data_IF_775338658111
#
_entry.id   IF_775338658111
#
_cell.length_a   1.000
_cell.length_b   1.000
_cell.length_c   1.000
_cell.angle_alpha   90.00
_cell.angle_beta   90.00
_cell.angle_gamma   90.00
#
_symmetry.space_group_name_H-M   'P 1'
#
loop_
_entity.id
_entity.type
_entity.pdbx_description
1 polymer ?
#
# COMPACT_ATOMS: atom_id res chain seq x y z
N UNK A 1 1.00 42.81 57.74
CA UNK A 1 1.86 41.89 56.74
C UNK A 1 1.59 40.81 56.58
N UNK A 2 1.07 39.73 55.65
CA UNK A 2 0.60 38.22 55.24
C UNK A 2 -1.08 37.97 55.92
N UNK A 3 -1.91 38.36 54.57
CA UNK A 3 -2.93 37.98 54.04
C UNK A 3 -3.05 37.56 52.66
N UNK A 4 -2.13 38.56 52.06
CA UNK A 4 -2.51 37.94 50.51
C UNK A 4 -0.66 37.38 49.57
N UNK A 5 -0.56 36.44 50.67
CA UNK A 5 0.82 35.96 50.10
C UNK A 5 0.24 34.25 50.60
N UNK A 6 -1.06 33.61 51.72
CA UNK A 6 -1.23 32.31 51.89
C UNK A 6 -2.43 32.01 50.66
N UNK A 7 -3.15 33.42 50.01
CA UNK A 7 -4.08 33.02 48.76
C UNK A 7 -3.72 32.61 47.64
N UNK A 8 -2.16 33.40 47.55
CA UNK A 8 -1.11 32.82 45.95
C UNK A 8 -0.60 31.62 46.45
N UNK A 9 -0.47 31.14 47.62
CA UNK A 9 -0.07 29.59 48.36
C UNK A 9 -0.89 28.55 47.95
N UNK A 10 -2.02 28.87 47.98
CA UNK A 10 -2.91 27.79 48.32
C UNK A 10 -3.75 27.51 46.63
N UNK A 11 -3.23 28.63 45.74
CA UNK A 11 -3.52 28.29 44.06
C UNK A 11 -2.67 27.57 43.35
N UNK A 12 -1.57 27.26 44.15
CA UNK A 12 -0.61 26.88 43.09
C UNK A 12 -0.36 25.00 43.79
N UNK A 13 -0.80 24.64 44.77
CA UNK A 13 -0.59 23.19 45.62
C UNK A 13 -1.71 22.78 44.89
N UNK A 14 -2.08 22.38 43.46
CA UNK A 14 -2.42 21.51 42.47
C UNK A 14 -1.36 20.14 43.16
N UNK A 15 -1.79 19.22 44.14
CA UNK A 15 -1.67 18.10 44.04
C UNK A 15 -1.76 17.22 42.66
N UNK A 16 -0.88 16.47 42.14
CA UNK A 16 -0.44 16.38 40.68
C UNK A 16 -1.30 14.72 41.36
N UNK A 17 -2.71 14.71 41.21
CA UNK A 17 -3.15 13.56 40.99
C UNK A 17 -3.35 12.66 39.67
N UNK A 18 -2.27 12.41 38.85
CA UNK A 18 -2.19 11.74 37.66
C UNK A 18 -3.10 11.15 37.29
N UNK A 19 -4.25 11.35 36.46
CA UNK A 19 -5.23 11.21 35.92
C UNK A 19 -4.35 9.40 34.97
N UNK A 20 -4.97 8.55 35.39
CA UNK A 20 -4.47 7.19 35.38
C UNK A 20 -3.83 7.39 33.61
N UNK A 21 -2.87 7.29 32.85
CA UNK A 21 -2.41 7.25 31.81
C UNK A 21 -3.15 6.47 31.04
N UNK A 22 -4.10 6.64 29.67
CA UNK A 22 -4.84 5.65 29.14
C UNK A 22 -4.08 4.46 28.93
N UNK A 23 -4.14 3.23 29.18
CA UNK A 23 -3.69 2.25 28.74
C UNK A 23 -3.14 2.08 27.28
N UNK A 24 -1.45 2.14 26.76
CA UNK A 24 -0.87 2.25 25.94
C UNK A 24 -1.44 0.96 25.58
N UNK A 25 -2.21 1.42 24.03
CA UNK A 25 -2.51 -0.12 23.43
C UNK A 25 -1.77 -0.47 22.50
N UNK A 26 -0.84 -1.48 22.63
CA UNK A 26 0.22 -2.30 22.45
C UNK A 26 -0.03 -2.59 21.05
N UNK A 27 1.31 -2.23 20.04
CA UNK A 27 1.02 -2.07 18.63
C UNK A 27 -0.12 -3.60 17.81
N UNK A 28 0.25 -4.53 18.42
CA UNK A 28 -0.87 -5.26 17.96
C UNK A 28 -2.42 -5.29 17.95
N UNK A 29 -2.71 -4.36 19.10
CA UNK A 29 -4.08 -3.98 19.70
C UNK A 29 -4.64 -3.20 18.43
N UNK A 30 -3.98 -2.09 18.47
CA UNK A 30 -4.14 -0.95 17.50
C UNK A 30 -4.13 -1.75 15.70
N UNK A 31 -3.76 -2.38 15.80
CA UNK A 31 -3.43 -3.12 14.49
C UNK A 31 -4.73 -4.17 14.15
N UNK A 32 -4.95 -5.07 15.43
CA UNK A 32 -6.11 -6.07 15.41
C UNK A 32 -7.54 -5.15 15.08
N UNK A 33 -7.73 -4.14 15.83
CA UNK A 33 -8.66 -3.02 15.69
C UNK A 33 -9.19 -2.43 14.08
N UNK A 34 -8.41 -2.99 13.38
CA UNK A 34 -8.51 -1.84 11.95
C UNK A 34 -8.67 -2.95 10.58
N UNK A 35 -9.95 -3.76 11.75
CA UNK A 35 -10.45 -5.05 10.42
C UNK A 35 -11.07 -3.78 8.85
N UNK A 36 -10.33 -4.29 8.05
CA UNK A 36 -10.91 -3.83 6.81
C UNK A 36 -12.02 -4.60 6.43
N UNK A 37 -13.28 -3.75 5.88
CA UNK A 37 -14.12 -4.42 5.48
C UNK A 37 -14.75 -4.31 3.68
N UNK A 38 -14.21 -3.72 3.33
CA UNK A 38 -13.49 -3.66 2.04
C UNK A 38 -12.31 -4.39 1.23
N UNK A 39 -12.58 -5.13 0.13
CA UNK A 39 -11.26 -5.92 -0.44
C UNK A 39 -11.09 -4.92 -1.38
N UNK A 40 -9.58 -4.36 -0.88
CA UNK A 40 -8.52 -3.87 -1.11
C UNK A 40 -8.43 -3.53 -2.96
N UNK A 41 -8.47 -2.68 -3.54
CA UNK A 41 -8.72 -2.47 -4.72
C UNK A 41 -7.08 -2.29 -5.43
N UNK A 42 -6.22 -1.62 -4.23
CA UNK A 42 -4.36 -1.43 -4.64
C UNK A 42 -3.74 -2.74 -3.85
N UNK A 43 -2.78 -3.49 -4.57
CA UNK A 43 -1.76 -3.87 -3.95
C UNK A 43 -0.18 -3.50 -4.49
N UNK A 44 0.76 -4.08 -4.43
CA UNK A 44 2.54 -3.84 -4.74
C UNK A 44 2.77 -4.98 -4.48
N UNK A 45 4.20 -4.94 -6.03
CA UNK A 45 4.92 -5.60 -6.07
C UNK A 45 6.52 -4.89 -5.93
N UNK A 46 7.55 -5.23 -4.49
CA UNK A 46 8.52 -4.67 -4.19
C UNK A 46 9.86 -5.75 -4.72
N UNK A 47 10.71 -5.08 -5.28
CA UNK A 47 12.13 -5.52 -5.67
C UNK A 47 12.60 -5.52 -4.69
N UNK A 48 13.21 -6.62 -3.17
CA UNK A 48 13.92 -5.87 -2.27
C UNK A 48 15.14 -6.81 -2.06
N UNK A 49 16.04 -6.23 -1.52
CA UNK A 49 17.81 -6.38 -1.59
C UNK A 49 17.75 -7.03 -2.99
N UNK A 50 18.70 -7.87 -3.38
CA UNK A 50 19.25 -8.80 -4.07
C UNK A 50 18.51 -9.46 -5.03
N UNK A 51 17.51 -10.40 -4.32
CA UNK A 51 16.91 -11.52 -4.52
C UNK A 51 15.79 -11.93 -3.67
N UNK A 52 14.68 -10.83 -3.18
CA UNK A 52 13.36 -11.04 -2.92
C UNK A 52 12.50 -10.25 -3.90
N UNK A 53 11.22 -10.97 -3.98
CA UNK A 53 9.93 -10.18 -4.35
C UNK A 53 9.07 -10.16 -3.15
N UNK A 54 8.84 -9.55 -3.05
CA UNK A 54 7.71 -9.14 -1.71
C UNK A 54 6.45 -8.43 -2.59
N UNK A 55 5.20 -8.95 -2.04
CA UNK A 55 3.99 -8.68 -2.33
C UNK A 55 3.79 -7.56 -0.82
N UNK A 56 2.52 -6.76 -1.15
CA UNK A 56 1.94 -6.20 0.15
C UNK A 56 0.36 -6.08 -0.44
N UNK A 57 -0.17 -6.04 0.17
CA UNK A 57 -1.47 -6.28 0.47
C UNK A 57 -2.31 -6.79 -0.67
N UNK A 58 -1.68 -8.20 -1.16
CA UNK A 58 -2.10 -8.43 -2.42
C UNK A 58 -2.78 -10.06 -2.22
N UNK A 59 -4.14 -9.49 -2.76
CA UNK A 59 -4.90 -11.12 -2.61
C UNK A 59 -4.01 -12.54 -2.58
N UNK A 60 -4.37 -13.28 -1.76
CA UNK A 60 -3.90 -14.68 -1.63
C UNK A 60 -3.89 -15.57 -3.06
N UNK A 61 -5.03 -15.23 -4.05
CA UNK A 61 -5.38 -15.65 -5.25
C UNK A 61 -4.13 -14.97 -6.45
N UNK A 62 -3.41 -14.51 -5.92
CA UNK A 62 -2.15 -13.68 -7.10
C UNK A 62 -0.60 -14.83 -6.38
N UNK A 63 -0.83 -15.24 -5.52
CA UNK A 63 0.42 -15.59 -4.73
C UNK A 63 0.98 -17.26 -5.57
N UNK A 64 0.14 -17.94 -6.28
CA UNK A 64 0.45 -19.04 -7.16
C UNK A 64 0.89 -18.49 -8.10
N UNK A 65 0.02 -17.63 -8.81
CA UNK A 65 0.21 -16.98 -9.97
C UNK A 65 1.74 -16.28 -10.43
N UNK A 66 1.82 -15.77 -9.41
CA UNK A 66 3.34 -14.64 -9.17
C UNK A 66 4.18 -16.11 -8.71
N UNK A 67 4.18 -16.66 -8.12
CA UNK A 67 4.99 -18.14 -8.03
C UNK A 67 5.48 -18.89 -9.07
N UNK A 68 4.16 -19.22 -10.20
CA UNK A 68 4.70 -20.53 -11.08
C UNK A 68 5.38 -19.05 -12.28
N UNK A 69 5.10 -17.66 -12.36
CA UNK A 69 5.58 -16.70 -13.25
C UNK A 69 6.90 -16.73 -12.73
N UNK A 70 6.81 -16.95 -11.99
CA UNK A 70 8.44 -16.82 -11.57
C UNK A 70 9.12 -18.24 -11.60
N UNK A 71 8.84 -18.73 -11.39
CA UNK A 71 9.75 -20.38 -11.98
C UNK A 71 9.94 -20.50 -13.00
N UNK A 72 8.85 -20.20 -13.62
CA UNK A 72 8.50 -19.85 -15.77
C UNK A 72 9.93 -19.22 -16.36
N UNK A 73 10.34 -18.06 -15.04
CA UNK A 73 10.77 -17.14 -16.25
C UNK A 73 12.16 -16.79 -15.82
N UNK A 74 12.25 -17.61 -14.00
CA UNK A 74 13.81 -17.01 -13.54
C UNK A 74 14.20 -18.25 -13.31
N UNK A 75 15.35 -18.67 -14.34
CA UNK A 75 15.84 -20.26 -14.93
C UNK A 75 16.30 -20.83 -13.18
N UNK A 76 16.10 -20.25 -12.08
CA UNK A 76 16.50 -20.40 -10.60
C UNK A 76 15.69 -20.62 -9.76
N UNK A 77 15.52 -21.65 -8.83
CA UNK A 77 14.59 -22.22 -8.01
C UNK A 77 14.27 -20.71 -6.95
N UNK A 78 13.01 -21.03 -6.35
CA UNK A 78 12.85 -20.47 -5.41
C UNK A 78 13.08 -20.69 -3.93
N UNK A 79 14.11 -20.55 -3.30
CA UNK A 79 14.45 -20.76 -2.09
C UNK A 79 13.37 -21.02 -0.73
N UNK A 80 12.86 -19.83 -0.39
CA UNK A 80 11.94 -19.61 0.69
C UNK A 80 10.98 -19.16 0.34
N UNK A 81 9.82 -18.77 0.54
CA UNK A 81 8.73 -18.13 0.80
C UNK A 81 7.87 -17.82 2.01
N UNK A 82 7.89 -16.58 2.41
CA UNK A 82 7.26 -16.08 3.73
C UNK A 82 6.12 -15.78 4.10
N UNK A 83 5.43 -15.84 4.65
CA UNK A 83 3.97 -15.15 4.91
C UNK A 83 3.94 -14.74 6.23
N UNK A 84 4.12 -13.15 6.37
CA UNK A 84 3.88 -12.53 7.39
C UNK A 84 2.51 -11.74 7.84
N UNK A 85 2.25 -11.89 8.68
CA UNK A 85 0.75 -11.43 9.51
C UNK A 85 0.82 -9.86 8.94
N UNK A 86 2.08 -9.59 9.45
CA UNK A 86 1.99 -7.82 9.10
C UNK A 86 1.71 -7.49 7.62
N UNK A 87 0.87 -6.40 7.97
CA UNK A 87 0.42 -5.72 6.73
C UNK A 87 -0.16 -6.71 5.12
N UNK A 88 -0.17 -8.08 6.02
CA UNK A 88 -0.65 -9.34 4.58
C UNK A 88 0.95 -9.13 3.60
N UNK A 89 1.99 -9.12 4.09
CA UNK A 89 2.84 -9.49 3.25
C UNK A 89 3.42 -10.63 2.82
N UNK A 90 3.46 -11.11 1.68
CA UNK A 90 3.90 -12.67 0.90
C UNK A 90 5.48 -12.19 0.57
N UNK A 91 6.53 -12.88 0.87
CA UNK A 91 7.90 -12.69 -0.13
C UNK A 91 8.02 -14.32 -0.47
N UNK A 92 9.13 -13.91 -1.65
CA UNK A 92 9.73 -14.78 -2.70
C UNK A 92 11.09 -14.69 -2.23
N UNK A 93 12.00 -15.59 -1.85
CA UNK A 93 13.50 -15.01 -1.62
C UNK A 93 13.82 -16.00 -3.35
N UNK A 94 14.28 -15.92 -4.17
CA UNK A 94 14.53 -16.44 -5.42
C UNK A 94 16.25 -16.71 -5.65
N UNK A 95 16.62 -18.20 -5.91
CA UNK A 95 17.67 -18.12 -6.48
C UNK A 95 18.73 -17.54 -7.01
N UNK A 96 20.32 -16.48 -6.86
CA UNK A 96 20.90 -15.98 -7.60
C UNK A 96 20.79 -14.60 -7.22
N UNK A 97 20.85 -13.33 -7.63
CA UNK A 97 21.04 -12.00 -7.54
C UNK A 97 20.21 -11.14 -8.90
N UNK A 98 18.71 -11.60 -9.04
CA UNK A 98 17.93 -10.85 -10.08
C UNK A 98 18.12 -9.22 -9.73
N UNK A 99 18.25 -8.32 -8.48
CA UNK A 99 18.41 -7.08 -8.68
C UNK A 99 19.69 -6.53 -8.08
N UNK A 100 20.84 -7.06 -8.29
CA UNK A 100 22.26 -7.04 -8.08
C UNK A 100 22.78 -5.79 -8.95
N UNK A 101 23.08 -5.01 -8.79
CA UNK A 101 23.57 -3.89 -9.47
C UNK A 101 25.27 -4.67 -10.53
N UNK A 102 24.85 -4.90 -11.71
CA UNK A 102 25.79 -5.52 -12.82
C UNK A 102 26.96 -4.15 -12.93
N UNK A 103 28.19 -4.71 -12.28
CA UNK A 103 29.19 -3.74 -12.41
C UNK A 103 29.33 -2.96 -13.88
N UNK A 104 29.35 -3.81 -14.99
CA UNK A 104 29.41 -3.94 -16.19
C UNK A 104 28.59 -3.23 -17.32
N UNK A 105 26.78 -4.20 -17.07
CA UNK A 105 26.11 -4.47 -18.01
C UNK A 105 24.73 -3.57 -18.05
N UNK A 106 24.31 -3.11 -16.31
CA UNK A 106 23.37 -2.55 -15.94
C UNK A 106 22.53 -4.01 -15.80
N UNK A 107 21.15 -3.55 -16.01
CA UNK A 107 20.09 -5.00 -15.07
C UNK A 107 19.54 -5.73 -16.66
N UNK A 108 20.42 -6.98 -15.82
CA UNK A 108 20.49 -8.18 -16.50
C UNK A 108 18.70 -8.08 -17.51
N UNK A 109 19.37 -8.65 -18.67
CA UNK A 109 17.85 -9.49 -19.79
C UNK A 109 16.85 -10.09 -18.73
N UNK A 110 17.18 -11.17 -18.00
CA UNK A 110 16.75 -11.63 -17.20
C UNK A 110 15.71 -11.08 -15.94
N UNK A 111 16.31 -10.20 -15.66
CA UNK A 111 16.04 -9.73 -14.41
C UNK A 111 14.92 -8.76 -14.75
N UNK A 112 14.84 -7.90 -16.32
CA UNK A 112 13.90 -7.51 -16.83
C UNK A 112 12.80 -8.13 -17.54
N UNK A 113 13.27 -9.44 -17.86
CA UNK A 113 12.02 -10.16 -18.20
C UNK A 113 11.08 -10.66 -17.31
N UNK A 114 11.83 -10.97 -15.80
CA UNK A 114 10.95 -11.52 -14.60
C UNK A 114 10.24 -10.32 -14.65
N UNK A 115 10.64 -9.48 -14.77
CA UNK A 115 9.75 -8.07 -14.09
C UNK A 115 8.47 -7.78 -15.02
N UNK A 116 8.76 -8.06 -16.16
CA UNK A 116 7.56 -7.69 -17.52
C UNK A 116 6.84 -9.36 -17.37
N UNK A 117 7.07 -10.21 -16.78
CA UNK A 117 6.46 -11.59 -17.02
C UNK A 117 5.19 -11.18 -15.69
N UNK A 118 5.87 -10.78 -14.21
CA UNK A 118 5.06 -10.80 -13.23
C UNK A 118 3.60 -9.54 -13.59
N UNK A 119 4.17 -8.52 -14.35
CA UNK A 119 3.58 -7.56 -14.75
C UNK A 119 2.37 -7.55 -16.11
N UNK A 120 2.89 -8.88 -16.55
CA UNK A 120 1.82 -9.52 -17.13
C UNK A 120 1.16 -10.31 -17.14
N UNK A 121 1.40 -11.19 -15.96
CA UNK A 121 0.99 -12.14 -15.28
C UNK A 121 -0.76 -11.65 -14.57
N UNK A 122 -0.10 -10.48 -13.81
CA UNK A 122 -1.20 -10.00 -13.00
C UNK A 122 -2.30 -9.06 -14.18
N UNK A 123 -1.74 -8.80 -14.76
CA UNK A 123 -2.54 -7.99 -16.17
C UNK A 123 -3.73 -8.99 -16.41
N UNK A 124 -3.18 -10.06 -17.19
CA UNK A 124 -3.90 -11.04 -17.36
C UNK A 124 -5.36 -11.72 -16.38
N UNK A 125 -5.13 -11.37 -14.73
CA UNK A 125 -5.58 -11.56 -14.51
C UNK A 125 -6.34 -10.51 -13.54
N UNK A 126 -6.38 -9.12 -14.05
CA UNK A 126 -7.05 -7.99 -14.05
C UNK A 126 -6.71 -7.03 -12.81
N UNK A 127 -5.65 -7.11 -12.97
CA UNK A 127 -4.82 -5.92 -12.02
C UNK A 127 -3.69 -5.53 -13.27
N UNK A 128 -3.89 -3.81 -12.90
CA UNK A 128 -3.38 -2.76 -14.10
C UNK A 128 -2.19 -1.97 -13.14
N UNK A 129 -0.82 -2.00 -13.52
CA UNK A 129 0.47 -1.20 -12.99
C UNK A 129 -0.61 0.61 -12.81
N UNK A 130 -0.57 1.14 -11.60
CA UNK A 130 -1.15 2.59 -11.65
C UNK A 130 0.09 3.21 -11.20
N UNK A 131 1.38 3.07 -10.38
CA UNK A 131 2.53 3.89 -9.63
C UNK A 131 3.47 2.50 -9.92
N UNK A 132 4.68 2.85 -10.74
CA UNK A 132 6.01 2.47 -10.30
C UNK A 132 7.02 3.81 -9.77
N UNK A 133 7.52 3.53 -8.38
CA UNK A 133 7.68 4.16 -7.42
C UNK A 133 9.26 3.80 -7.38
N UNK A 134 10.03 4.20 -6.43
CA UNK A 134 10.98 4.21 -5.86
C UNK A 134 11.02 4.76 -4.32
N UNK A 135 10.42 4.16 -3.37
CA UNK A 135 9.60 4.81 -2.33
C UNK A 135 10.89 4.94 -1.12
N UNK A 136 11.76 4.29 -1.43
CA UNK A 136 12.81 3.96 -0.89
C UNK A 136 14.65 4.31 -1.60
N UNK A 137 15.28 5.21 -0.33
CA UNK A 137 16.35 5.50 -0.86
C UNK A 137 17.62 4.40 -0.65
N UNK A 138 17.13 3.50 0.29
CA UNK A 138 18.13 2.21 0.77
C UNK A 138 18.85 1.86 -0.94
N UNK A 139 20.11 2.01 -1.01
CA UNK A 139 20.63 1.04 -2.18
C UNK A 139 20.81 0.02 -2.06
N UNK A 140 20.01 -0.89 -1.59
CA UNK A 140 19.38 -2.16 -1.94
C UNK A 140 17.92 -2.55 -1.78
N UNK A 141 17.30 -1.07 -1.78
CA UNK A 141 15.68 -1.38 -2.32
C UNK A 141 15.48 -0.67 -3.91
N UNK A 142 14.88 -1.49 -4.41
CA UNK A 142 14.49 -0.99 -5.99
C UNK A 142 13.35 -0.88 -5.87
N UNK A 143 12.62 -0.72 -7.34
CA UNK A 143 11.18 0.04 -7.36
C UNK A 143 10.59 -1.17 -7.17
N UNK A 144 9.26 0.11 -6.52
CA UNK A 144 8.11 -0.73 -6.24
C UNK A 144 6.75 -0.34 -7.36
N UNK A 145 6.08 -1.43 -7.77
CA UNK A 145 5.29 -1.46 -8.44
C UNK A 145 3.76 -1.51 -7.69
N UNK A 146 2.94 -0.76 -8.01
CA UNK A 146 1.28 -0.69 -7.19
C UNK A 146 0.52 -0.68 -8.35
N UNK A 147 -0.50 -1.63 -8.40
CA UNK A 147 -1.36 -2.29 -9.34
C UNK A 147 -2.90 -2.04 -8.55
N UNK A 148 -3.62 -1.59 -9.80
CA UNK A 148 -5.19 -1.01 -9.46
C UNK A 148 -5.99 -2.80 -9.91
N UNK A 149 -6.84 -3.09 -9.20
CA UNK A 149 -8.29 -4.17 -9.64
C UNK A 149 -8.74 -3.07 -10.46
N UNK A 150 -9.13 -3.83 -11.67
CA UNK A 150 -9.82 -3.21 -12.65
C UNK A 150 -10.82 -3.82 -13.37
N UNK A 151 -11.54 -5.19 -12.07
CA UNK A 151 -12.32 -6.17 -12.28
C UNK A 151 -12.34 -7.04 -12.87
N UNK A 152 -11.25 -8.01 -13.49
CA UNK A 152 -10.83 -8.66 -14.81
C UNK A 152 -10.68 -7.65 -15.93
N UNK A 153 -9.93 -7.93 -16.60
CA UNK A 153 -9.96 -8.36 -18.08
C UNK A 153 -11.66 -8.39 -18.55
N UNK A 154 -12.44 -7.41 -18.75
CA UNK A 154 -13.76 -7.71 -19.49
C UNK A 154 -12.89 -7.65 -20.88
N UNK A 155 -12.41 -8.86 -21.20
CA UNK A 155 -12.23 -8.67 -22.50
C UNK A 155 -12.95 -8.41 -23.59
N UNK A 156 -12.68 -7.51 -23.88
CA UNK A 156 -13.79 -6.49 -25.13
C UNK A 156 -14.71 -7.80 -25.00
N UNK A 157 -16.22 -7.25 -24.74
CA UNK A 157 -17.20 -8.29 -24.95
C UNK A 157 -17.24 -9.08 -26.13
N UNK A 158 -16.49 -8.73 -27.51
CA UNK A 158 -16.52 -9.51 -28.46
C UNK A 158 -15.70 -10.64 -29.03
N UNK A 159 -14.56 -10.34 -28.01
CA UNK A 159 -13.69 -11.73 -27.69
C UNK A 159 -13.74 -12.63 -27.21
N UNK A 160 -14.59 -12.52 -25.62
CA UNK A 160 -14.96 -13.32 -24.60
C UNK A 160 -15.92 -14.70 -24.67
N UNK A 161 -16.68 -13.78 -25.70
CA UNK A 161 -17.74 -15.14 -26.39
C UNK A 161 -17.14 -16.26 -27.07
N UNK A 162 -16.11 -15.95 -28.00
CA UNK A 162 -15.47 -16.81 -28.74
C UNK A 162 -14.43 -17.98 -27.48
N UNK A 163 -13.97 -17.30 -27.13
CA UNK A 163 -13.15 -18.00 -25.91
C UNK A 163 -13.43 -18.76 -24.76
N UNK A 164 -14.81 -18.36 -24.61
CA UNK A 164 -15.65 -19.44 -23.47
C UNK A 164 -16.25 -20.74 -24.21
N UNK A 165 -16.69 -20.26 -25.81
CA UNK A 165 -17.16 -21.08 -26.26
C UNK A 165 -15.95 -22.19 -26.61
N UNK A 166 -14.89 -21.76 -27.33
CA UNK A 166 -13.85 -22.87 -27.29
C UNK A 166 -13.32 -23.79 -26.25
N UNK A 167 -13.16 -23.15 -24.52
CA UNK A 167 -13.06 -23.75 -23.59
C UNK A 167 -14.31 -24.76 -23.33
N UNK A 168 -15.71 -24.02 -23.74
CA UNK A 168 -16.44 -25.43 -23.52
C UNK A 168 -16.56 -26.87 -24.85
N UNK A 169 -16.28 -26.11 -25.85
CA UNK A 169 -15.87 -27.16 -26.77
C UNK A 169 -14.57 -28.24 -26.75
N UNK A 170 -13.42 -27.31 -25.99
CA UNK A 170 -12.41 -28.25 -25.54
C UNK A 170 -12.88 -29.17 -24.68
N UNK A 171 -13.41 -28.90 -23.57
CA UNK A 171 -14.05 -29.88 -22.80
C UNK A 171 -15.11 -30.70 -23.09
N UNK A 172 -16.08 -30.26 -23.92
CA UNK A 172 -16.69 -31.45 -24.29
C UNK A 172 -15.87 -32.53 -25.76
N UNK A 173 -14.92 -32.08 -26.27
CA UNK A 173 -13.87 -32.53 -26.70
C UNK A 173 -13.11 -34.00 -26.00
N UNK A 174 -12.53 -33.46 -24.99
CA UNK A 174 -12.34 -34.78 -23.93
C UNK A 174 -13.09 -34.97 -23.51
N UNK A 175 -14.18 -34.84 -23.13
CA UNK A 175 -15.14 -35.77 -22.98
C UNK A 175 -15.44 -36.85 -23.78
N UNK A 176 -15.33 -36.55 -25.23
CA UNK A 176 -15.85 -37.96 -25.87
C UNK A 176 -14.46 -38.61 -26.54
N UNK A 177 -13.84 -37.58 -26.20
CA UNK A 177 -12.48 -38.72 -26.24
C UNK A 177 -12.18 -39.57 -25.05
N UNK A 178 -12.79 -38.99 -23.54
CA UNK A 178 -12.63 -40.18 -23.07
C UNK A 178 -13.86 -41.86 -22.80
N UNK A 179 -15.32 -41.10 -23.60
CA UNK A 179 -15.65 -41.92 -23.77
C UNK A 179 -15.47 -43.28 -24.91
N UNK A 180 -14.80 -42.57 -25.81
CA UNK A 180 -14.47 -43.47 -27.09
C UNK A 180 -12.77 -44.53 -26.68
N UNK A 181 -12.07 -44.16 -25.36
CA UNK A 181 -11.03 -44.91 -24.67
C UNK A 181 -11.62 -45.72 -23.87
N UNK A 182 -13.20 -45.74 -23.46
CA UNK A 182 -13.47 -46.62 -22.83
C UNK A 182 -14.91 -47.57 -23.77
N UNK A 183 -14.48 -47.30 -24.85
CA UNK A 183 -15.09 -48.22 -25.79
C UNK A 183 -14.48 -49.64 -26.29
N UNK A 184 -14.22 -50.29 -25.35
CA UNK A 184 -14.21 -51.72 -25.17
C UNK A 184 -14.78 -52.67 -24.42
N UNK A 185 -16.10 -52.62 -25.44
CA UNK A 185 -16.71 -54.29 -24.66
C UNK A 185 -17.07 -54.01 -23.26
N UNK A 186 -17.71 -53.30 -22.32
CA UNK A 186 -18.44 -53.49 -21.26
C UNK A 186 -19.50 -52.12 -21.02
N UNK A 187 -21.11 -52.66 -20.98
CA UNK A 187 -21.98 -51.78 -20.80
C UNK A 187 -22.00 -50.83 -18.96
N UNK A 188 -21.78 -49.57 -19.25
CA UNK A 188 -21.06 -48.80 -18.01
C UNK A 188 -22.68 -48.89 -17.57
N UNK A 189 -22.36 -49.69 -16.20
CA UNK A 189 -23.85 -49.75 -15.45
C UNK A 189 -24.28 -48.37 -14.86
N UNK A 190 -25.35 -48.35 -14.16
CA UNK A 190 -26.29 -47.49 -14.36
C UNK A 190 -26.15 -46.22 -13.00
N UNK A 191 -24.84 -46.47 -12.34
CA UNK A 191 -24.13 -46.14 -11.06
C UNK A 191 -23.33 -44.91 -11.41
N UNK A 192 -22.42 -44.80 -12.61
CA UNK A 192 -21.59 -44.07 -13.10
C UNK A 192 -22.52 -42.57 -13.99
N UNK A 193 -23.84 -42.85 -14.35
CA UNK A 193 -24.67 -41.78 -14.94
C UNK A 193 -25.30 -41.39 -13.36
N UNK A 194 -25.70 -41.82 -12.44
CA UNK A 194 -26.08 -40.85 -11.12
C UNK A 194 -25.32 -40.23 -10.35
N UNK A 195 -24.05 -40.66 -10.20
CA UNK A 195 -22.91 -39.84 -9.44
C UNK A 195 -22.69 -38.58 -10.16
N UNK A 196 -22.38 -38.86 -11.94
CA UNK A 196 -22.48 -37.99 -12.28
C UNK A 196 -23.18 -36.79 -12.18
N UNK A 197 -24.93 -37.22 -12.27
CA UNK A 197 -26.03 -36.36 -12.21
C UNK A 197 -26.16 -35.65 -10.23
N UNK A 198 -25.67 -36.19 -9.85
CA UNK A 198 -25.18 -36.04 -7.98
C UNK A 198 -24.35 -34.73 -7.72
N UNK A 199 -23.32 -34.88 -8.60
CA UNK A 199 -22.00 -33.75 -8.47
C UNK A 199 -22.75 -32.60 -9.39
N UNK A 200 -23.40 -33.04 -10.70
CA UNK A 200 -24.06 -31.72 -11.43
C UNK A 200 -24.89 -30.69 -10.05
N UNK A 201 -25.91 -31.63 -9.30
CA UNK A 201 -26.59 -31.23 -8.01
C UNK A 201 -25.76 -30.48 -7.52
N UNK A 202 -24.75 -30.81 -6.64
CA UNK A 202 -24.18 -30.90 -5.94
C UNK A 202 -23.45 -29.17 -5.92
N UNK A 203 -22.70 -28.73 -7.34
CA UNK A 203 -22.20 -27.55 -7.85
C UNK A 203 -23.34 -26.49 -7.73
N UNK A 204 -24.82 -27.19 -8.67
CA UNK A 204 -25.39 -25.89 -8.54
C UNK A 204 -26.35 -25.70 -7.21
N UNK A 205 -26.42 -26.69 -5.90
CA UNK A 205 -26.49 -26.22 -4.97
C UNK A 205 -25.40 -24.96 -4.02
N UNK A 206 -24.55 -25.57 -4.18
CA UNK A 206 -23.06 -24.51 -4.04
C UNK A 206 -23.04 -23.00 -4.63
N UNK A 207 -23.83 -22.84 -5.70
CA UNK A 207 -23.92 -21.91 -6.30
C UNK A 207 -24.84 -20.79 -5.34
N UNK A 208 -25.89 -21.49 -5.23
CA UNK A 208 -27.30 -21.28 -4.31
C UNK A 208 -27.29 -20.63 -2.75
N UNK A 209 -25.97 -21.08 -1.83
CA UNK A 209 -25.61 -21.29 -0.80
C UNK A 209 -25.04 -19.55 -0.79
N UNK A 210 -23.91 -19.49 -2.01
CA UNK A 210 -22.98 -18.23 -1.76
C UNK A 210 -23.86 -17.06 -1.86
N UNK A 211 -25.02 -16.96 -2.40
CA UNK A 211 -26.04 -15.52 -2.05
C UNK A 211 -27.14 -15.00 -1.24
N UNK A 212 -26.68 -16.08 0.28
CA UNK A 212 -27.60 -15.63 1.12
C UNK A 212 -27.76 -15.84 2.57
N UNK A 213 -26.13 -15.31 3.04
CA UNK A 213 -25.35 -15.33 4.54
C UNK A 213 -25.00 -14.25 4.93
N UNK A 214 -25.94 -13.41 5.70
CA UNK A 214 -25.34 -12.47 6.29
C UNK A 214 -25.24 -13.39 7.52
N UNK A 215 -23.84 -12.89 8.64
CA UNK A 215 -23.31 -13.81 9.83
C UNK A 215 -22.73 -13.16 10.54
N UNK A 216 -23.12 -12.45 11.72
CA UNK A 216 -22.89 -12.25 13.03
C UNK A 216 -21.92 -13.45 13.42
N UNK A 217 -20.85 -13.03 14.10
CA UNK A 217 -20.00 -14.20 14.61
C UNK A 217 -20.16 -14.01 16.16
N UNK A 218 -20.27 -15.43 16.59
CA UNK A 218 -19.87 -15.98 17.87
C UNK A 218 -19.13 -17.09 18.08
N UNK A 219 -18.52 -17.50 19.17
CA UNK A 219 -16.93 -17.33 19.42
C UNK A 219 -16.56 -18.85 19.35
N UNK A 220 -15.31 -18.98 19.06
CA UNK A 220 -14.61 -20.47 19.35
C UNK A 220 -13.36 -20.37 19.72
N UNK A 221 -13.11 -21.23 20.78
CA UNK A 221 -12.25 -21.90 21.58
C UNK A 221 -10.43 -21.50 21.06
N UNK A 222 -9.64 -21.08 21.85
CA UNK A 222 -7.98 -20.87 21.94
C UNK A 222 -7.46 -22.43 22.25
N UNK A 223 -6.57 -22.74 21.64
CA UNK A 223 -5.43 -24.19 21.94
C UNK A 223 -4.08 -23.43 22.17
N UNK A 224 -3.51 -23.89 23.26
CA UNK A 224 -2.51 -23.60 24.25
C UNK A 224 -0.98 -23.92 23.43
N UNK A 225 -0.43 -22.63 22.96
CA UNK A 225 1.43 -24.04 23.09
C UNK A 225 2.24 -22.29 23.99
N UNK A 226 2.67 -23.17 24.92
CA UNK A 226 3.61 -22.51 25.77
C UNK A 226 5.02 -22.36 25.05
N UNK A 227 5.67 -20.90 24.62
CA UNK A 227 7.06 -20.95 24.34
C UNK A 227 7.31 -19.86 24.98
N UNK A 228 8.80 -20.24 25.74
CA UNK A 228 9.55 -19.52 26.94
C UNK A 228 10.13 -18.24 26.79
N UNK A 229 9.86 -17.23 27.00
CA UNK A 229 10.50 -15.75 26.73
C UNK A 229 12.30 -15.61 27.63
N UNK A 230 13.06 -14.97 26.99
CA UNK A 230 14.47 -14.36 27.81
C UNK A 230 14.30 -13.02 27.76
N UNK A 231 14.67 -12.41 28.40
CA UNK A 231 14.41 -10.91 28.56
C UNK A 231 15.61 -10.27 27.84
N UNK A 232 14.91 -9.05 26.92
CA UNK A 232 15.88 -8.29 26.51
C UNK A 232 15.55 -6.73 27.08
N UNK A 233 16.72 -6.13 27.45
CA UNK A 233 16.28 -4.88 28.00
C UNK A 233 15.95 -3.76 26.65
N UNK A 234 14.68 -3.70 26.88
CA UNK A 234 14.35 -2.18 26.27
C UNK A 234 14.34 -1.04 27.27
N UNK A 235 14.90 0.08 25.99
CA UNK A 235 15.84 1.62 26.57
C UNK A 235 14.16 2.05 26.67
N UNK A 236 13.71 2.99 27.77
CA UNK A 236 13.02 4.16 27.37
C UNK A 236 13.11 5.03 26.71
N UNK A 237 12.01 5.60 25.59
CA UNK A 237 12.47 6.83 25.30
C UNK A 237 10.53 7.62 25.44
N UNK A 238 11.09 8.24 26.72
CA UNK A 238 10.08 9.03 27.21
C UNK A 238 9.63 10.52 26.68
N UNK A 239 8.24 10.26 26.57
CA UNK A 239 7.53 11.61 26.23
C UNK A 239 6.95 12.38 25.12
N UNK A 240 6.24 12.08 23.96
CA UNK A 240 5.68 13.02 23.58
C UNK A 240 4.42 13.53 23.93
N UNK A 241 4.20 14.94 24.41
CA UNK A 241 3.30 16.23 25.56
C UNK A 241 2.70 17.16 23.54
N UNK A 242 1.42 16.32 23.36
CA UNK A 242 0.35 16.86 23.08
C UNK A 242 0.07 18.25 23.65
N UNK A 243 0.92 19.13 23.41
CA UNK A 243 0.25 21.28 23.46
C UNK A 243 0.40 21.50 22.32
N UNK A 244 -1.09 21.84 22.10
CA UNK A 244 -1.00 22.86 20.92
C UNK A 244 -1.21 24.34 21.82
N UNK A 245 -0.07 25.18 21.56
CA UNK A 245 0.20 26.33 22.22
C UNK A 245 0.04 27.12 20.80
N UNK A 246 -1.65 27.46 20.52
CA UNK A 246 -1.46 28.91 19.91
C UNK A 246 -1.48 30.46 20.44
N UNK A 247 -0.26 30.37 19.97
CA UNK A 247 1.05 31.88 20.26
C UNK A 247 0.10 33.24 18.74
N UNK A 248 -0.44 33.52 19.44
CA UNK A 248 -0.72 35.03 18.83
C UNK A 248 0.32 35.90 18.58
N UNK A 249 0.16 36.44 17.20
CA UNK A 249 0.92 37.36 16.95
C UNK A 249 -0.10 38.09 16.25
N UNK A 250 -0.52 39.52 16.58
CA UNK A 250 -1.33 40.83 16.43
C UNK A 250 0.30 41.43 15.20
N UNK A 251 -0.62 41.31 13.83
CA UNK A 251 0.11 42.41 13.18
C UNK A 251 -1.28 43.08 12.46
N UNK A 252 -1.54 43.90 12.70
CA UNK A 252 -2.85 44.53 11.82
C UNK A 252 -2.53 45.40 10.85
N UNK A 253 -2.91 44.55 9.82
CA UNK A 253 -2.48 44.86 8.63
C UNK A 253 -3.62 43.74 7.88
N UNK A 254 -4.39 42.93 8.07
CA UNK A 254 -4.95 42.07 7.10
C UNK A 254 -6.33 42.00 7.33
N UNK A 255 -7.12 42.83 7.35
CA UNK A 255 -8.22 43.06 7.27
C UNK A 255 -9.00 43.22 6.18
N UNK A 256 -8.72 42.79 5.05
CA UNK A 256 -9.26 42.51 3.50
C UNK A 256 -9.71 41.64 2.90
N UNK A 257 -9.70 40.05 3.66
CA UNK A 257 -10.15 38.87 2.33
C UNK A 257 -10.85 38.23 3.40
N UNK A 258 -12.45 38.45 4.35
CA UNK A 258 -13.26 37.70 4.46
C UNK A 258 -14.40 38.29 3.50
N UNK A 259 -14.48 37.70 2.49
CA UNK A 259 -15.48 37.68 1.43
C UNK A 259 -15.57 36.45 0.14
N UNK A 260 -15.12 35.16 0.17
CA UNK A 260 -14.67 34.84 -0.77
C UNK A 260 -15.45 33.46 -1.07
N UNK A 261 -16.13 33.02 0.37
CA UNK A 261 -16.39 31.46 0.14
C UNK A 261 -17.30 31.00 -0.37
N UNK A 262 -17.92 32.07 -1.32
CA UNK A 262 -19.31 31.51 -2.21
C UNK A 262 -19.09 31.62 -3.62
N UNK A 263 -18.04 30.83 -4.01
CA UNK A 263 -18.16 30.44 -5.29
C UNK A 263 -16.57 30.28 -5.65
N UNK A 264 -16.63 28.60 -5.64
CA UNK A 264 -15.78 27.75 -6.55
C UNK A 264 -16.38 26.27 -6.39
N UNK A 265 -17.98 26.76 -7.45
CA UNK A 265 -18.14 25.18 -8.15
C UNK A 265 -17.15 24.49 -9.16
N UNK A 266 -16.06 25.05 -9.68
CA UNK A 266 -15.12 24.07 -10.20
C UNK A 266 -14.15 24.13 -9.58
N UNK A 267 -14.78 22.52 -8.91
CA UNK A 267 -13.74 21.66 -8.19
C UNK A 267 -11.93 21.44 -8.53
N UNK A 268 -11.05 21.08 -8.18
CA UNK A 268 -9.63 21.01 -8.13
C UNK A 268 -9.21 19.81 -9.40
N UNK A 269 -9.18 20.30 -11.00
CA UNK A 269 -9.60 18.83 -11.67
C UNK A 269 -8.28 17.64 -11.43
N UNK A 270 -7.06 18.06 -11.06
CA UNK A 270 -6.10 17.88 -10.77
C UNK A 270 -5.15 18.37 -10.27
N UNK A 271 -4.50 17.63 -8.92
CA UNK A 271 -3.32 18.23 -8.29
C UNK A 271 -2.33 17.15 -8.05
N UNK A 272 -0.66 17.35 -7.82
CA UNK A 272 0.36 16.42 -7.45
C UNK A 272 0.24 16.23 -5.71
N UNK A 273 0.74 15.04 -5.76
CA UNK A 273 1.16 14.74 -4.48
C UNK A 273 3.03 14.87 -4.67
N UNK A 274 3.63 15.10 -3.47
CA UNK A 274 4.97 14.79 -3.59
C UNK A 274 5.40 14.14 -2.69
N UNK A 275 6.51 13.31 -2.74
CA UNK A 275 7.72 12.95 -1.64
C UNK A 275 8.59 13.88 -1.81
N UNK A 276 9.03 14.61 -0.54
CA UNK A 276 10.05 15.49 -0.33
C UNK A 276 11.15 15.23 0.60
N UNK A 277 12.20 15.59 0.39
CA UNK A 277 12.97 15.31 1.51
C UNK A 277 13.29 14.17 2.02
N UNK A 278 13.34 13.65 2.89
CA UNK A 278 13.23 12.20 3.78
C UNK A 278 12.22 11.38 4.35
N UNK A 279 11.57 12.64 4.62
CA UNK A 279 10.47 12.85 5.64
C UNK A 279 9.02 13.84 5.63
N UNK A 280 8.95 14.64 4.41
CA UNK A 280 7.76 14.72 4.00
C UNK A 280 7.17 14.56 2.57
N UNK A 281 5.36 14.70 2.88
CA UNK A 281 4.68 14.82 1.83
C UNK A 281 4.14 16.14 1.60
N UNK A 282 3.73 16.44 0.53
CA UNK A 282 3.47 17.42 0.29
C UNK A 282 2.45 17.91 -0.95
N UNK A 283 1.35 18.43 -1.26
CA UNK A 283 -0.07 18.88 -1.61
C UNK A 283 -0.26 20.20 -1.62
N UNK A 284 -0.92 20.73 -2.67
CA UNK A 284 -1.11 21.77 -2.95
C UNK A 284 -2.16 22.28 -1.96
N UNK A 285 -2.03 23.61 -1.60
CA UNK A 285 -3.06 23.78 -0.59
C UNK A 285 -4.56 24.04 -0.96
N UNK A 286 -4.60 24.21 -2.41
CA UNK A 286 -5.96 24.13 -3.15
C UNK A 286 -6.69 22.38 -3.33
N UNK A 287 -6.16 22.02 -2.64
CA UNK A 287 -6.95 20.39 -2.78
C UNK A 287 -8.14 20.47 -1.54
N UNK A 288 -8.98 19.68 -2.29
CA UNK A 288 -10.07 19.73 -1.26
C UNK A 288 -9.83 19.45 0.91
N UNK A 289 -10.23 20.15 1.27
CA UNK A 289 -10.19 19.46 2.96
C UNK A 289 -10.05 17.57 3.04
N UNK A 290 -11.23 17.49 2.35
CA UNK A 290 -11.60 15.84 2.19
C UNK A 290 -10.51 15.29 1.88
N UNK A 291 -9.76 15.70 0.77
CA UNK A 291 -8.73 14.49 0.50
C UNK A 291 -7.67 14.77 1.14
N UNK A 292 -6.95 16.23 1.95
CA UNK A 292 -5.73 16.26 2.59
C UNK A 292 -6.31 15.43 3.96
N UNK A 293 -7.67 15.51 4.39
CA UNK A 293 -7.94 14.65 5.48
C UNK A 293 -7.51 13.06 5.15
N UNK A 294 -8.18 12.46 4.20
CA UNK A 294 -8.09 11.55 3.70
C UNK A 294 -6.05 10.95 3.59
N UNK A 295 -5.73 11.31 3.43
CA UNK A 295 -4.40 11.63 3.34
C UNK A 295 -3.45 11.52 4.84
N UNK A 296 -3.33 12.20 5.23
CA UNK A 296 -3.67 12.49 6.59
C UNK A 296 -4.14 10.93 7.38
N UNK A 297 -5.42 10.56 7.30
CA UNK A 297 -5.91 9.40 8.06
C UNK A 297 -5.23 8.25 7.27
N UNK A 298 -4.80 8.39 5.94
CA UNK A 298 -3.95 7.52 5.61
C UNK A 298 -2.10 6.92 6.19
N UNK A 299 -1.78 8.28 6.28
CA UNK A 299 -0.48 8.64 7.08
C UNK A 299 -0.50 7.76 8.67
N UNK A 300 -1.66 8.64 9.58
CA UNK A 300 -2.02 8.00 10.74
C UNK A 300 -1.80 6.43 10.94
N UNK A 301 -2.84 5.66 10.10
CA UNK A 301 -3.11 4.39 9.74
C UNK A 301 -1.70 3.70 10.00
N UNK A 302 -1.16 3.96 9.06
CA UNK A 302 0.27 3.14 8.43
C UNK A 302 1.62 3.21 8.78
N UNK A 303 1.50 4.45 8.88
CA UNK A 303 2.78 5.31 9.57
C UNK A 303 3.35 5.23 11.11
N UNK A 304 3.72 4.55 11.78
CA UNK A 304 3.26 4.09 13.60
C UNK A 304 3.91 5.36 14.01
N UNK A 305 4.66 5.90 13.68
CA UNK A 305 6.06 6.88 14.27
C UNK A 305 4.67 7.78 14.01
N UNK A 306 4.36 8.30 13.32
CA UNK A 306 3.12 9.39 13.31
C UNK A 306 3.55 11.15 12.49
N UNK A 307 2.84 11.74 12.30
CA UNK A 307 2.99 13.16 11.59
C UNK A 307 3.77 14.12 13.07
N UNK A 308 4.90 14.22 12.79
CA UNK A 308 5.52 15.00 13.51
C UNK A 308 5.38 16.55 13.48
N UNK A 309 5.10 17.59 12.21
CA UNK A 309 4.40 18.55 12.20
C UNK A 309 3.56 18.98 10.57
N UNK A 310 2.37 19.23 11.21
CA UNK A 310 1.75 19.89 9.83
C UNK A 310 1.73 21.36 9.46
N UNK A 311 1.88 21.94 8.34
CA UNK A 311 1.47 23.73 8.40
C UNK A 311 1.53 23.56 6.79
N UNK A 312 1.14 24.68 6.67
CA UNK A 312 0.63 25.42 5.73
C UNK A 312 1.96 26.43 4.58
N UNK A 313 2.70 26.15 3.68
CA UNK A 313 3.57 26.81 3.21
C UNK A 313 3.51 27.52 2.04
N UNK A 314 3.62 28.88 1.44
CA UNK A 314 2.95 29.27 0.11
C UNK A 314 2.64 28.68 -0.87
N UNK A 315 1.36 28.19 -0.86
CA UNK A 315 0.20 27.74 -1.34
C UNK A 315 0.08 26.18 -1.32
N UNK A 316 1.13 25.64 -0.50
CA UNK A 316 1.48 24.08 -0.12
C UNK A 316 1.44 23.40 1.13
N UNK A 317 0.42 22.59 1.25
CA UNK A 317 -0.02 21.92 2.95
C UNK A 317 1.45 20.38 2.61
N UNK A 318 2.21 20.50 3.87
CA UNK A 318 2.97 19.84 4.08
C UNK A 318 3.33 18.63 5.17
N UNK A 319 3.08 17.43 5.67
CA UNK A 319 3.10 16.76 6.47
C UNK A 319 4.41 16.15 6.66
N UNK A 320 4.99 16.67 7.64
CA UNK A 320 6.47 16.14 7.76
C UNK A 320 6.69 14.99 8.48
N UNK A 321 6.85 14.03 8.80
CA UNK A 321 6.73 12.35 9.02
C UNK A 321 7.88 12.12 10.20
N UNK A 322 7.82 11.64 11.44
CA UNK A 322 8.67 11.59 12.04
C UNK A 322 9.91 10.00 12.02
N UNK A 323 11.11 10.55 11.98
CA UNK A 323 11.98 9.25 11.49
C UNK A 323 12.29 9.18 9.93
N UNK A 324 12.41 9.97 9.28
CA UNK A 324 12.32 10.02 7.95
C UNK A 324 12.27 8.60 7.18
N UNK A 325 10.81 8.50 7.06
CA UNK A 325 10.10 7.39 6.37
C UNK A 325 10.60 6.86 4.65
N UNK A 326 11.53 7.95 4.38
CA UNK A 326 11.40 7.83 2.66
C UNK A 326 12.86 7.77 2.86
N UNK A 327 14.12 7.79 3.87
CA UNK A 327 15.26 7.26 3.89
C UNK A 327 14.50 6.02 5.10
N UNK A 328 14.20 4.78 4.30
CA UNK A 328 13.72 3.77 4.99
C UNK A 328 15.70 2.84 5.79
N UNK A 329 15.47 2.41 7.09
CA UNK A 329 16.62 1.73 7.42
C UNK A 329 15.72 0.16 7.13
N UNK A 330 15.12 -0.04 6.25
CA UNK A 330 15.45 -1.76 6.52
C UNK A 330 13.79 -2.31 5.76
N UNK A 331 13.13 -3.40 5.68
CA UNK A 331 12.13 -4.01 5.13
C UNK A 331 10.93 -3.28 6.02
N UNK A 332 11.06 -3.30 7.13
CA UNK A 332 9.47 -2.63 8.01
C UNK A 332 9.14 -1.91 7.46
N UNK A 333 9.98 -0.38 7.19
CA UNK A 333 9.55 1.17 7.23
C UNK A 333 9.51 1.26 5.50
N UNK A 334 9.97 0.25 4.62
CA UNK A 334 9.26 0.30 3.37
C UNK A 334 7.71 -0.14 3.10
N UNK A 335 7.20 -1.43 4.18
CA UNK A 335 5.66 -1.77 4.22
C UNK A 335 4.91 -1.45 4.37
N UNK A 336 5.72 0.08 5.61
CA UNK A 336 4.68 0.82 6.49
C UNK A 336 4.38 2.31 5.12
N UNK A 337 5.37 2.72 4.63
CA UNK A 337 4.99 3.68 3.40
C UNK A 337 4.27 3.56 2.40
N UNK A 338 4.49 1.64 1.85
CA UNK A 338 3.63 1.17 1.15
C UNK A 338 2.29 0.99 1.27
N UNK A 339 1.91 0.94 2.50
CA UNK A 339 0.51 0.58 3.10
C UNK A 339 0.08 2.01 3.06
N UNK A 340 0.86 3.43 3.64
CA UNK A 340 0.63 4.76 3.61
C UNK A 340 0.12 4.77 2.09
N UNK A 341 1.06 4.51 0.87
CA UNK A 341 0.59 4.88 -0.19
C UNK A 341 -0.41 4.51 -1.01
N UNK A 342 -0.32 3.25 -0.74
CA UNK A 342 -1.98 2.08 -1.29
C UNK A 342 -3.61 2.89 -0.68
N UNK A 343 -3.21 3.16 1.12
CA UNK A 343 -4.45 3.67 1.75
C UNK A 343 -4.78 5.11 1.63
N UNK A 344 -3.71 5.63 0.77
CA UNK A 344 -4.27 7.30 0.47
C UNK A 344 -4.72 7.00 -1.08
N UNK A 345 -4.07 6.19 -2.19
CA UNK A 345 -4.53 6.37 -3.46
C UNK A 345 -6.05 5.53 -3.68
N UNK A 346 -6.18 4.45 -2.46
CA UNK A 346 -7.72 4.38 -2.30
C UNK A 346 -8.67 5.35 -1.73
N UNK A 347 -8.39 5.77 -0.72
CA UNK A 347 -8.88 7.36 -0.24
C UNK A 347 -9.35 8.65 -1.30
N UNK A 348 -8.03 8.59 -2.26
CA UNK A 348 -8.50 9.63 -3.34
C UNK A 348 -9.52 9.00 -4.41
N UNK A 349 -9.21 7.89 -4.37
CA UNK A 349 -9.97 7.34 -5.27
C UNK A 349 -11.75 7.05 -4.91
N UNK A 350 -12.10 7.07 -3.70
CA UNK A 350 -13.24 7.51 -2.83
C UNK A 350 -13.83 8.60 -3.38
N UNK A 351 -12.86 9.48 -3.17
CA UNK A 351 -13.26 10.61 -3.28
C UNK A 351 -13.16 11.31 -5.04
N UNK A 352 -13.16 10.32 -5.78
CA UNK A 352 -13.26 10.72 -6.95
C UNK A 352 -12.01 11.35 -8.03
N UNK A 353 -10.56 10.99 -7.30
CA UNK A 353 -9.76 11.07 -7.66
C UNK A 353 -8.63 9.84 -8.34
N UNK A 354 -7.84 9.55 -9.73
CA UNK A 354 -7.59 8.37 -10.03
C UNK A 354 -5.73 9.48 -10.19
N UNK A 355 -5.20 8.36 -10.23
CA UNK A 355 -3.61 8.18 -10.93
C UNK A 355 -3.88 8.97 -12.02
N UNK A 356 -3.29 9.82 -12.85
CA UNK A 356 -2.76 9.34 -14.09
C UNK A 356 -1.75 9.17 -14.44
N UNK A 357 -1.62 8.03 -15.60
CA UNK A 357 -1.26 6.87 -15.66
C UNK A 357 0.07 8.12 -16.43
N UNK A 358 -0.24 9.19 -17.56
CA UNK A 358 0.58 10.17 -18.02
C UNK A 358 1.90 10.45 -17.60
N UNK A 359 2.01 10.55 -16.42
CA UNK A 359 2.83 11.55 -15.53
C UNK A 359 4.11 11.01 -14.90
N UNK A 360 4.13 9.50 -15.10
CA UNK A 360 4.80 8.92 -13.47
C UNK A 360 6.72 8.44 -14.25
N UNK A 361 6.72 9.75 -14.97
CA UNK A 361 8.27 9.73 -15.61
C UNK A 361 9.44 11.20 -15.54
N UNK A 362 9.41 12.07 -14.65
CA UNK A 362 9.47 13.53 -14.84
C UNK A 362 11.34 13.27 -14.43
N UNK A 363 11.56 12.30 -13.78
CA UNK A 363 12.93 12.39 -12.49
C UNK A 363 14.10 11.62 -13.95
N UNK A 364 13.66 11.47 -15.42
CA UNK A 364 14.49 10.97 -16.50
C UNK A 364 15.14 12.46 -16.65
N UNK A 365 14.64 13.42 -17.03
CA UNK A 365 15.02 14.75 -17.64
C UNK A 365 15.55 15.68 -16.69
N UNK A 366 16.66 15.66 -16.91
CA UNK A 366 18.31 16.65 -16.70
C UNK A 366 18.37 17.18 -15.10
N UNK A 367 19.04 16.33 -14.59
CA UNK A 367 19.99 16.64 -13.88
C UNK A 367 21.15 17.49 -14.72
N UNK A 368 21.40 18.59 -15.27
CA UNK A 368 22.37 19.01 -15.61
C UNK A 368 23.35 18.99 -14.39
N UNK A 369 24.68 18.51 -14.64
CA UNK A 369 25.65 18.45 -14.05
C UNK A 369 26.21 19.96 -13.88
N UNK A 370 25.60 20.94 -12.80
CA UNK A 370 25.73 21.70 -12.84
C UNK A 370 27.62 21.58 -12.12
N UNK A 371 28.56 22.11 -12.60
CA UNK A 371 30.04 22.33 -12.72
C UNK A 371 30.17 23.45 -11.97
N UNK A 372 30.25 23.38 -10.47
CA UNK A 372 29.69 24.27 -9.55
C UNK A 372 31.54 24.81 -9.20
N UNK A 373 31.78 25.57 -9.68
CA UNK A 373 33.10 26.43 -9.41
C UNK A 373 33.30 26.44 -8.14
N UNK A 374 34.29 26.17 -7.44
CA UNK A 374 34.47 26.48 -6.30
C UNK A 374 34.96 28.22 -5.99
N UNK A 375 34.42 28.71 -5.22
CA UNK A 375 34.21 29.53 -4.02
C UNK A 375 33.15 30.65 -3.56
N UNK A 376 32.50 30.09 -2.57
CA UNK A 376 31.67 31.21 -1.65
C UNK A 376 30.94 30.61 -0.52
N UNK A 377 31.72 30.59 0.59
CA UNK A 377 30.83 29.88 1.98
C UNK A 377 29.32 29.50 2.06
N UNK A 378 28.98 28.30 1.43
CA UNK A 378 28.61 27.64 2.25
C UNK A 378 27.83 27.76 3.53
N UNK A 379 26.42 28.16 2.89
CA UNK A 379 25.15 28.21 4.00
C UNK A 379 24.36 27.31 2.50
N UNK A 380 25.16 25.89 2.65
CA UNK A 380 24.21 24.63 2.05
C UNK A 380 22.87 24.71 1.93
N UNK A 381 22.46 25.42 1.24
CA UNK A 381 20.73 25.29 1.00
C UNK A 381 20.18 24.31 1.17
N UNK A 382 20.18 23.03 1.81
CA UNK A 382 18.90 22.27 1.59
C UNK A 382 18.00 22.31 0.64
N UNK A 383 18.64 21.50 -0.72
CA UNK A 383 17.98 21.40 -1.89
C UNK A 383 16.89 20.46 -1.42
N UNK A 384 15.18 20.83 -1.79
CA UNK A 384 14.17 20.20 -1.70
C UNK A 384 14.82 18.88 -2.52
N UNK A 385 15.15 18.02 -2.03
CA UNK A 385 15.35 16.58 -3.05
C UNK A 385 13.83 16.21 -3.34
N UNK A 386 13.07 16.21 -4.47
CA UNK A 386 11.71 15.51 -4.71
C UNK A 386 12.52 13.95 -4.67
N UNK A 387 11.68 13.03 -4.17
CA UNK A 387 11.88 11.62 -4.51
C UNK A 387 11.18 11.26 -5.16
N UNK A 388 9.43 11.56 -5.24
CA UNK A 388 8.90 11.23 -6.15
C UNK A 388 7.69 12.17 -6.35
N UNK A 389 6.67 12.13 -7.15
CA UNK A 389 5.77 12.84 -7.43
C UNK A 389 4.25 12.27 -7.93
N UNK A 390 3.11 12.01 -7.69
CA UNK A 390 1.55 11.66 -8.68
C UNK A 390 1.03 12.71 -8.58
N UNK A 391 0.67 12.49 -10.03
CA UNK A 391 -0.75 13.78 -10.53
C UNK A 391 -1.82 12.88 -10.40
N UNK A 392 -2.89 13.49 -9.56
CA UNK A 392 -3.76 12.65 -9.46
C UNK A 392 -5.12 13.68 -10.36
N UNK A 393 -5.92 13.07 -11.08
CA UNK A 393 -7.01 13.84 -11.97
C UNK A 393 -8.58 13.28 -11.10
N UNK A 394 -9.12 14.38 -11.69
CA UNK A 394 -10.91 13.86 -10.82
C UNK A 394 -11.19 12.87 -11.95
N UNK A 395 -11.96 11.84 -11.53
CA UNK A 395 -12.86 11.33 -12.66
C UNK A 395 -14.07 11.57 -12.89
N UNK A 396 -14.39 12.15 -14.30
CA UNK A 396 -15.40 12.75 -14.73
C UNK A 396 -16.82 11.75 -14.45
#
# INVERSE_FOLDING_TARGET
MSFSYEIAQAMFNHSNSGAPKPPTQTRAQRQQQLQYPVPTTICSIHLHDNDKIRLINAPPSLIPLLRQTIVNTWNKPIQQEISKTYCGTYEFRVGGKPWAPSPKTGPLLASTNLVLALKRAIEKVGWSLVLASNVSRVREENDSLFFEWTGGFQARPWLSSQHHQQYQHHQQQQYLQQQQVQGINGNPGPWLSSQYQQQQQHHHQQQQQVQGMDTNPGPWLTSQYHHQQVPGQEKDADQMTLVGHVSGYKNAEDMMFQDSVAATAGGVESFTVELSGYDTIRVPAEVPVVILTALRLAILRHWTQGIEKESDKKDIHEYTLTACPFQTWGAETTIEVSMVIIQALENMRLHGYKLCREAMDRDAVGGKAQTQDKKDKKKEKKENIIIDSWVLRRIQ
#
